data_IF_157251767413
#
_entry.id   IF_157251767413
#
_cell.length_a   1.000
_cell.length_b   1.000
_cell.length_c   1.000
_cell.angle_alpha   90.00
_cell.angle_beta   90.00
_cell.angle_gamma   90.00
#
_symmetry.space_group_name_H-M   'P 1'
#
loop_
_entity.id
_entity.type
_entity.pdbx_description
1 polymer ?
#
# COMPACT_ATOMS: atom_id res chain seq x y z
N UNK A 1 8.33 0.28 22.61
CA UNK A 1 8.51 -1.09 21.81
C UNK A 1 6.89 -1.02 21.54
N UNK A 2 6.92 -1.26 19.91
CA UNK A 2 5.70 -1.22 19.32
C UNK A 2 5.29 -2.99 18.67
N UNK A 3 4.64 -3.29 19.06
CA UNK A 3 3.97 -4.69 18.94
C UNK A 3 2.50 -4.94 18.50
N UNK A 4 2.58 -5.20 17.34
CA UNK A 4 0.71 -5.53 17.05
C UNK A 4 0.09 -4.10 15.97
N UNK A 5 0.96 -3.68 15.75
CA UNK A 5 0.96 -2.57 14.41
C UNK A 5 0.88 -2.79 12.88
N UNK A 6 1.15 -3.39 13.05
CA UNK A 6 1.68 -4.68 11.37
C UNK A 6 -0.04 -4.69 10.80
N UNK A 7 0.18 -4.45 9.82
CA UNK A 7 -0.99 -5.32 8.69
C UNK A 7 -0.39 -5.76 7.03
N UNK A 8 0.01 -6.97 6.96
CA UNK A 8 0.22 -7.78 5.94
C UNK A 8 -0.16 -7.22 4.41
N UNK A 9 0.17 -7.37 3.62
CA UNK A 9 -0.35 -7.23 2.13
C UNK A 9 -1.78 -8.06 2.55
N UNK A 10 -2.32 -6.18 1.90
CA UNK A 10 -4.34 -6.83 2.04
C UNK A 10 -4.37 -6.37 0.94
N UNK A 11 -5.41 -7.31 0.38
CA UNK A 11 -6.14 -6.55 -1.26
C UNK A 11 -7.10 -5.66 -1.14
N UNK A 12 -7.03 -4.67 -0.45
CA UNK A 12 -8.78 -3.85 -0.25
C UNK A 12 -9.00 -3.28 -1.43
N UNK A 13 -8.45 -3.40 -2.84
CA UNK A 13 -9.09 -2.83 -3.96
C UNK A 13 -10.15 -4.20 -4.24
N UNK A 14 -9.70 -5.59 -3.72
CA UNK A 14 -10.46 -6.87 -3.90
C UNK A 14 -11.75 -6.82 -3.19
N UNK A 15 -11.59 -6.22 -2.29
CA UNK A 15 -12.47 -5.83 -0.87
C UNK A 15 -13.81 -4.71 -1.66
N UNK A 16 -13.12 -3.98 -2.23
CA UNK A 16 -14.02 -2.90 -3.09
C UNK A 16 -14.56 -3.01 -4.01
N UNK A 17 -13.77 -3.92 -4.65
CA UNK A 17 -14.67 -4.56 -6.25
C UNK A 17 -15.99 -4.70 -5.97
N UNK A 18 -16.00 -5.85 -4.66
CA UNK A 18 -17.50 -6.64 -4.15
C UNK A 18 -18.24 -5.62 -4.22
N UNK A 19 -17.95 -4.40 -3.75
CA UNK A 19 -19.00 -3.39 -3.37
C UNK A 19 -19.48 -2.24 -4.86
N UNK A 20 -18.71 -2.89 -5.89
CA UNK A 20 -19.21 -2.25 -7.16
C UNK A 20 -18.43 -1.04 -7.49
N UNK A 21 -17.05 -1.13 -6.44
CA UNK A 21 -16.16 -0.08 -6.81
C UNK A 21 -15.26 -0.21 -7.86
N UNK A 22 -14.82 1.01 -8.57
CA UNK A 22 -13.19 0.43 -9.53
C UNK A 22 -12.56 0.77 -8.34
N UNK A 23 -11.75 -0.76 -9.06
CA UNK A 23 -10.88 -1.13 -8.40
C UNK A 23 -9.26 -1.12 -8.96
N UNK A 24 -8.33 -0.94 -8.69
CA UNK A 24 -7.01 -0.25 -9.24
C UNK A 24 -5.69 -0.97 -7.95
N UNK A 25 -4.76 -1.98 -8.14
CA UNK A 25 -3.81 -2.28 -7.28
C UNK A 25 -2.17 -1.67 -8.41
N UNK A 26 -1.98 -1.01 -7.41
CA UNK A 26 -0.66 -0.23 -7.87
C UNK A 26 0.31 -1.03 -6.92
N UNK A 27 2.05 -1.25 -7.85
CA UNK A 27 2.52 -1.76 -7.04
C UNK A 27 4.16 -1.07 -7.63
N UNK A 28 3.70 -0.42 -8.34
CA UNK A 28 5.17 0.55 -8.98
C UNK A 28 4.97 2.04 -9.24
N UNK A 29 5.78 2.69 -8.46
CA UNK A 29 4.96 4.61 -8.48
C UNK A 29 5.03 4.86 -9.52
N UNK A 30 5.27 4.42 -10.89
CA UNK A 30 5.16 5.06 -12.41
C UNK A 30 3.79 4.60 -12.71
N UNK A 31 3.07 3.72 -12.12
CA UNK A 31 1.49 3.41 -12.33
C UNK A 31 0.27 4.16 -11.43
N UNK A 32 0.67 5.17 -11.03
CA UNK A 32 -0.06 5.75 -9.66
C UNK A 32 -0.49 7.00 -10.61
N UNK A 33 0.06 7.92 -11.53
CA UNK A 33 -0.81 8.70 -12.22
C UNK A 33 -1.62 7.77 -13.48
N UNK A 34 -1.24 6.45 -14.11
CA UNK A 34 -2.10 6.29 -15.05
C UNK A 34 -3.61 5.28 -14.53
N UNK A 35 -3.18 5.37 -13.41
CA UNK A 35 -4.17 4.55 -12.40
C UNK A 35 -5.38 5.64 -11.80
N UNK A 36 -4.79 6.31 -11.55
CA UNK A 36 -5.90 7.13 -11.36
C UNK A 36 -6.63 8.30 -12.53
N UNK A 37 -5.91 8.18 -13.68
CA UNK A 37 -6.27 8.52 -14.42
C UNK A 37 -7.65 7.42 -15.13
N UNK A 38 -7.31 6.45 -15.15
CA UNK A 38 -8.29 4.85 -15.24
C UNK A 38 -9.28 5.08 -13.69
N UNK A 39 -9.38 5.23 -12.97
CA UNK A 39 -10.33 5.64 -12.26
C UNK A 39 -11.23 6.76 -12.28
N UNK A 40 -10.44 7.70 -12.67
CA UNK A 40 -11.41 9.47 -13.24
C UNK A 40 -12.74 8.64 -14.20
N UNK A 41 -11.62 8.35 -14.94
CA UNK A 41 -12.87 7.85 -16.32
C UNK A 41 -13.50 6.93 -16.59
N UNK A 42 -13.75 5.96 -15.35
CA UNK A 42 -14.53 5.16 -14.69
C UNK A 42 -15.94 5.38 -14.65
N UNK A 43 -15.75 7.04 -13.93
CA UNK A 43 -17.44 7.44 -13.46
C UNK A 43 -17.60 7.26 -12.18
N UNK A 44 -16.98 6.12 -11.55
CA UNK A 44 -17.62 5.38 -10.63
C UNK A 44 -16.50 6.02 -9.05
N UNK A 45 -17.10 5.47 -7.84
CA UNK A 45 -16.59 5.21 -6.95
C UNK A 45 -15.16 4.41 -7.37
N UNK A 46 -14.02 4.64 -6.56
CA UNK A 46 -12.48 4.42 -6.87
C UNK A 46 -11.52 4.00 -5.95
N UNK A 47 -10.92 2.52 -5.29
CA UNK A 47 -10.05 2.42 -4.69
C UNK A 47 -9.02 1.92 -5.38
N UNK A 48 -7.58 2.73 -5.37
CA UNK A 48 -6.57 2.55 -5.55
C UNK A 48 -5.68 2.24 -5.08
N UNK A 49 -5.73 1.03 -4.51
CA UNK A 49 -4.78 0.42 -3.75
C UNK A 49 -2.80 0.13 -4.26
N UNK A 50 -2.21 1.30 -3.41
CA UNK A 50 -0.67 1.80 -3.82
C UNK A 50 0.25 1.05 -2.44
N UNK A 51 0.87 0.02 -3.53
CA UNK A 51 1.74 0.11 -1.98
C UNK A 51 3.63 0.59 -2.01
N UNK A 52 3.29 0.71 -0.72
CA UNK A 52 4.39 1.57 -0.35
C UNK A 52 5.37 1.46 0.23
N UNK A 53 6.77 2.11 0.46
CA UNK A 53 7.36 1.64 1.32
C UNK A 53 7.21 1.69 2.48
N UNK A 54 7.44 0.54 3.31
CA UNK A 54 7.22 0.71 4.91
C UNK A 54 8.05 1.43 5.88
N UNK A 55 9.33 1.90 5.35
CA UNK A 55 9.98 2.24 6.51
C UNK A 55 10.11 3.90 5.64
N UNK A 56 9.31 4.16 4.83
CA UNK A 56 9.07 5.70 4.45
C UNK A 56 8.64 6.26 6.09
N UNK A 57 9.64 7.15 6.52
CA UNK A 57 8.96 8.12 7.31
C UNK A 57 8.87 9.62 7.41
N UNK A 58 7.82 10.07 7.24
CA UNK A 58 7.25 11.62 7.02
C UNK A 58 8.62 12.52 7.83
N UNK A 59 8.88 13.44 6.69
CA UNK A 59 10.00 14.49 7.15
C UNK A 59 9.63 15.42 8.98
N UNK A 60 8.67 15.12 8.87
CA UNK A 60 7.88 15.71 10.07
C UNK A 60 8.71 14.77 11.39
N UNK A 61 8.41 13.75 11.11
CA UNK A 61 9.16 12.59 12.25
C UNK A 61 10.70 12.07 11.89
N UNK A 62 10.87 12.38 10.89
CA UNK A 62 12.43 12.35 10.70
C UNK A 62 13.82 12.72 11.25
N UNK A 63 13.18 14.32 12.00
CA UNK A 63 14.10 15.21 12.65
C UNK A 63 13.62 14.49 14.24
N UNK A 64 12.85 13.73 14.57
CA UNK A 64 13.15 13.33 15.94
C UNK A 64 13.96 12.21 16.36
N UNK A 65 14.57 11.82 15.12
CA UNK A 65 15.87 10.70 15.64
C UNK A 65 15.47 9.62 15.78
N UNK A 66 14.07 8.94 15.50
CA UNK A 66 13.53 7.51 16.06
C UNK A 66 13.70 6.42 14.75
N UNK A 67 14.91 6.09 14.58
CA UNK A 67 14.95 4.67 13.72
C UNK A 67 14.53 3.47 13.98
N UNK A 68 13.01 3.27 13.78
CA UNK A 68 12.33 1.81 13.86
C UNK A 68 13.02 1.31 13.00
N UNK A 69 14.11 0.12 13.39
CA UNK A 69 14.04 -1.15 12.90
C UNK A 69 13.34 -2.41 12.70
N UNK A 70 12.48 -2.69 11.98
CA UNK A 70 11.42 -3.31 11.29
C UNK A 70 12.14 -4.86 10.36
N UNK A 71 13.19 -5.52 11.24
CA UNK A 71 13.71 -6.65 10.52
C UNK A 71 12.91 -7.61 10.06
N UNK A 72 11.69 -8.12 10.58
CA UNK A 72 10.18 -8.86 9.64
C UNK A 72 9.45 -7.92 8.84
N UNK A 73 9.68 -6.76 8.47
CA UNK A 73 9.18 -6.18 7.35
C UNK A 73 9.73 -6.73 5.77
N UNK A 74 11.18 -7.25 6.29
CA UNK A 74 11.63 -7.86 4.99
C UNK A 74 10.95 -9.10 4.82
N UNK A 75 10.44 -10.08 5.86
CA UNK A 75 9.62 -10.91 5.79
C UNK A 75 7.90 -10.91 5.85
N UNK A 76 7.38 -9.75 5.48
CA UNK A 76 6.13 -9.36 5.26
C UNK A 76 6.35 -9.18 3.47
N UNK A 77 7.46 -8.68 2.62
CA UNK A 77 7.94 -8.51 1.45
C UNK A 77 8.29 -9.58 1.21
N UNK A 78 8.94 -10.55 1.69
CA UNK A 78 9.28 -12.37 1.27
C UNK A 78 8.01 -12.54 1.50
N UNK A 79 7.12 -12.78 1.64
CA UNK A 79 5.43 -13.43 2.15
C UNK A 79 5.26 -12.65 0.81
N UNK A 80 4.62 -11.59 0.45
CA UNK A 80 4.44 -10.93 -0.87
C UNK A 80 4.73 -11.92 -2.51
N UNK A 81 5.63 -12.30 -1.90
CA UNK A 81 6.65 -12.62 -3.22
C UNK A 81 5.94 -14.26 -3.43
N UNK A 82 5.59 -15.18 -2.18
CA UNK A 82 4.91 -16.36 -1.96
C UNK A 82 3.45 -16.23 -2.05
N UNK A 83 3.10 -15.16 -2.09
CA UNK A 83 1.30 -15.19 -2.28
C UNK A 83 0.92 -14.94 -3.34
N UNK A 84 1.83 -14.49 -4.24
CA UNK A 84 1.55 -14.87 -6.08
C UNK A 84 1.11 -15.86 -6.64
#
# INVERSE_FOLDING_TARGET
RIVGTELGLTRYEKAAEAFGVHAEFVEEGAEIIPAIERAFASGRPACVNVMTDPDAISPYFAGSGARVERPWAEAVIRRREAAV
#
